data_IF_170471542321
#
_entry.id   IF_170471542321
#
_cell.length_a   1.000
_cell.length_b   1.000
_cell.length_c   1.000
_cell.angle_alpha   90.00
_cell.angle_beta   90.00
_cell.angle_gamma   90.00
#
_symmetry.space_group_name_H-M   'P 1'
#
loop_
_entity.id
_entity.type
_entity.pdbx_description
1 polymer ?
#
# COMPACT_ATOMS: atom_id res chain seq x y z
N UNK A 1 24.71 15.22 38.95
CA UNK A 1 24.29 15.80 38.12
C UNK A 1 24.18 14.94 36.89
N UNK A 2 24.55 13.77 36.39
CA UNK A 2 24.52 12.91 35.59
C UNK A 2 23.55 12.43 34.98
N UNK A 3 22.74 11.93 36.20
CA UNK A 3 21.36 11.44 36.10
C UNK A 3 20.22 12.14 35.65
N UNK A 4 20.19 13.52 35.47
CA UNK A 4 18.98 14.57 35.13
C UNK A 4 19.56 14.52 33.58
N UNK A 5 20.53 13.96 32.86
CA UNK A 5 20.51 14.12 31.31
C UNK A 5 20.26 12.96 30.95
N UNK A 6 20.79 11.71 31.12
CA UNK A 6 20.10 10.37 30.89
C UNK A 6 18.41 10.00 30.83
N UNK A 7 17.46 10.54 32.03
CA UNK A 7 16.16 10.79 31.57
C UNK A 7 16.09 11.39 30.49
N UNK A 8 16.52 12.83 30.21
CA UNK A 8 15.91 13.70 28.91
C UNK A 8 16.81 13.01 28.02
N UNK A 9 17.54 12.30 27.87
CA UNK A 9 17.77 11.68 26.47
C UNK A 9 17.21 10.60 26.31
N UNK A 10 16.61 9.88 27.15
CA UNK A 10 15.71 8.29 26.82
C UNK A 10 14.24 8.94 26.40
N UNK A 11 14.04 10.24 27.07
CA UNK A 11 12.47 10.59 26.61
C UNK A 11 12.35 11.54 25.43
N UNK A 12 13.49 12.23 24.92
CA UNK A 12 13.81 12.51 23.15
C UNK A 12 13.59 11.47 22.44
N UNK A 13 14.46 10.31 22.78
CA UNK A 13 14.66 9.28 21.79
C UNK A 13 13.05 8.39 21.97
N UNK A 14 12.31 8.45 22.92
CA UNK A 14 10.81 7.78 22.69
C UNK A 14 10.08 9.10 21.78
N UNK A 15 10.18 9.82 22.02
CA UNK A 15 9.11 10.50 21.46
C UNK A 15 9.64 11.26 19.92
N UNK A 16 10.81 11.16 19.17
CA UNK A 16 11.52 10.95 18.12
C UNK A 16 10.74 9.71 17.56
N UNK A 17 10.58 8.11 17.77
CA UNK A 17 10.19 7.17 17.04
C UNK A 17 8.37 7.29 16.99
N UNK A 18 7.70 8.21 17.85
CA UNK A 18 6.45 8.38 17.82
C UNK A 18 5.58 9.19 16.49
N UNK A 19 7.04 9.80 15.96
CA UNK A 19 6.52 11.30 15.01
C UNK A 19 6.33 10.11 13.44
N UNK A 20 6.75 9.19 12.95
CA UNK A 20 6.91 8.48 11.84
C UNK A 20 5.85 7.96 11.00
N UNK A 21 4.49 8.40 11.51
CA UNK A 21 3.32 8.37 11.01
C UNK A 21 3.08 9.06 10.14
N UNK A 22 3.54 9.41 9.04
CA UNK A 22 3.18 10.48 8.25
C UNK A 22 1.45 10.40 7.38
N UNK A 23 0.55 11.60 7.40
CA UNK A 23 -0.10 11.67 6.72
C UNK A 23 -0.62 10.99 4.95
N UNK A 24 0.84 10.99 4.61
CA UNK A 24 1.05 10.26 3.55
C UNK A 24 0.81 8.56 2.82
N UNK A 25 0.95 7.85 4.62
CA UNK A 25 0.90 6.34 4.20
C UNK A 25 -0.66 6.59 4.47
N UNK A 26 -0.88 5.11 3.68
CA UNK A 26 -2.71 4.90 3.20
C UNK A 26 -2.21 3.56 4.43
N UNK A 27 -3.50 3.29 5.75
CA UNK A 27 -3.66 2.63 6.15
C UNK A 27 -4.81 1.19 5.54
N UNK A 28 -4.50 0.30 5.98
CA UNK A 28 -5.61 -0.43 5.17
C UNK A 28 -7.03 -0.37 6.37
N UNK A 29 -8.22 -0.95 5.70
CA UNK A 29 -9.08 -0.92 7.08
C UNK A 29 -9.22 -2.34 7.08
N UNK A 30 -9.02 -2.62 8.44
CA UNK A 30 -8.87 -4.12 8.72
C UNK A 30 -10.58 -4.56 9.47
N UNK A 31 -10.67 -3.77 9.79
CA UNK A 31 -12.89 -4.11 10.60
C UNK A 31 -13.36 -4.18 9.73
N UNK A 32 -13.14 -2.97 9.14
CA UNK A 32 -14.21 -2.66 7.87
C UNK A 32 -13.57 -2.41 6.52
N UNK A 33 -13.33 -3.16 5.85
CA UNK A 33 -12.99 -3.53 4.49
C UNK A 33 -13.79 -2.81 3.19
N UNK A 34 -14.59 -2.62 3.74
CA UNK A 34 -15.55 -2.23 2.69
C UNK A 34 -16.24 -3.44 1.64
N UNK A 35 -17.11 -3.17 0.71
CA UNK A 35 -17.82 -4.18 -0.12
C UNK A 35 -16.66 -5.04 -1.15
N UNK A 36 -17.25 -6.22 -1.53
CA UNK A 36 -16.38 -7.49 -2.07
C UNK A 36 -16.14 -6.48 -3.05
N UNK A 37 -16.46 -5.79 -3.90
CA UNK A 37 -16.20 -4.76 -5.15
C UNK A 37 -14.72 -4.30 -4.97
N UNK A 38 -14.91 -3.40 -3.71
CA UNK A 38 -13.88 -2.75 -3.54
C UNK A 38 -12.35 -3.35 -2.92
N UNK A 39 -13.01 -4.38 -2.39
CA UNK A 39 -11.86 -5.15 -1.97
C UNK A 39 -10.81 -6.26 -3.18
N UNK A 40 -11.49 -6.65 -3.88
CA UNK A 40 -11.28 -6.68 -5.16
C UNK A 40 -10.35 -5.83 -5.89
N UNK A 41 -11.26 -4.68 -6.39
CA UNK A 41 -10.42 -3.56 -6.93
C UNK A 41 -9.21 -3.39 -6.57
N UNK A 42 -8.98 -2.78 -5.10
CA UNK A 42 -7.67 -2.88 -4.36
C UNK A 42 -6.59 -3.99 -4.51
N UNK A 43 -7.15 -5.51 -4.24
CA UNK A 43 -6.52 -6.50 -4.61
C UNK A 43 -5.64 -6.27 -5.87
N UNK A 44 -6.26 -6.34 -6.67
CA UNK A 44 -6.12 -6.14 -8.41
C UNK A 44 -4.87 -5.19 -8.47
N UNK A 45 -5.11 -3.70 -7.48
CA UNK A 45 -4.04 -2.59 -7.75
C UNK A 45 -3.08 -2.37 -7.58
N UNK A 46 -2.75 -3.39 -6.22
CA UNK A 46 -1.83 -3.53 -5.27
C UNK A 46 -1.39 -4.85 -5.00
N UNK A 47 -1.65 -5.65 -6.49
CA UNK A 47 -0.84 -6.76 -6.52
C UNK A 47 0.28 -6.92 -6.13
N UNK A 48 1.16 -8.20 -5.02
CA UNK A 48 2.63 -7.85 -4.55
C UNK A 48 3.41 -8.85 -6.00
N UNK A 49 2.71 -9.78 -6.84
CA UNK A 49 2.85 -10.86 -7.13
C UNK A 49 3.38 -10.43 -8.72
N UNK A 50 4.41 -10.85 -9.43
CA UNK A 50 4.98 -10.37 -10.72
C UNK A 50 4.49 -10.70 -11.83
N UNK A 51 4.35 -9.98 -12.95
CA UNK A 51 3.73 -10.01 -14.26
C UNK A 51 4.52 -11.47 -14.69
N UNK A 52 3.56 -12.21 -15.45
CA UNK A 52 3.76 -13.30 -16.38
C UNK A 52 5.27 -12.72 -17.63
N UNK A 53 5.25 -11.44 -18.16
CA UNK A 53 6.17 -10.64 -18.74
C UNK A 53 7.47 -10.54 -18.12
N UNK A 54 7.68 -10.33 -16.76
CA UNK A 54 8.62 -10.49 -15.65
C UNK A 54 9.19 -11.35 -15.42
N UNK A 55 8.79 -12.53 -15.35
CA UNK A 55 8.95 -13.32 -14.70
C UNK A 55 8.68 -14.93 -15.01
N UNK A 56 8.84 -16.41 -14.70
CA UNK A 56 7.97 -17.14 -14.66
C UNK A 56 6.86 -16.93 -13.92
N UNK A 57 5.76 -17.81 -14.85
CA UNK A 57 4.35 -18.32 -14.30
C UNK A 57 4.50 -18.52 -12.64
N UNK A 58 3.61 -18.16 -12.08
CA UNK A 58 3.37 -18.20 -10.44
C UNK A 58 2.34 -19.02 -10.52
N UNK A 59 3.00 -20.29 -10.77
CA UNK A 59 1.45 -21.78 -10.71
C UNK A 59 1.36 -21.93 -8.64
N UNK A 60 0.10 -22.21 -8.08
CA UNK A 60 -0.32 -22.34 -6.93
C UNK A 60 0.32 -21.56 -5.83
N UNK A 61 0.55 -20.31 -6.00
CA UNK A 61 1.22 -19.19 -4.95
C UNK A 61 0.43 -18.08 -5.10
N UNK A 62 0.00 -17.65 -5.86
CA UNK A 62 -1.42 -16.87 -6.11
C UNK A 62 -2.32 -17.18 -5.15
N UNK A 63 -3.00 -16.33 -4.75
CA UNK A 63 -4.56 -16.86 -3.94
C UNK A 63 -5.43 -16.98 -5.12
N UNK A 64 -6.58 -18.17 -5.08
CA UNK A 64 -7.29 -18.66 -5.47
C UNK A 64 -8.39 -17.66 -6.91
N UNK A 65 -8.66 -16.09 -6.30
CA UNK A 65 -9.35 -15.43 -7.28
C UNK A 65 -8.33 -14.48 -7.76
N UNK A 66 -7.23 -14.77 -7.75
CA UNK A 66 -6.28 -14.22 -8.04
C UNK A 66 -5.06 -14.61 -8.93
N UNK A 67 -5.35 -16.00 -9.42
CA UNK A 67 -4.52 -16.62 -10.10
C UNK A 67 -4.35 -16.37 -11.57
N UNK A 68 -5.17 -15.55 -12.47
CA UNK A 68 -5.49 -15.00 -13.60
C UNK A 68 -5.09 -13.50 -13.65
N UNK A 69 -3.80 -12.78 -13.25
CA UNK A 69 -3.51 -11.68 -13.64
C UNK A 69 -4.37 -10.76 -14.84
N UNK A 70 -4.69 -9.35 -14.38
CA UNK A 70 -5.00 -8.56 -15.87
C UNK A 70 -4.29 -8.56 -16.62
N UNK A 71 -5.05 -8.10 -17.89
CA UNK A 71 -4.40 -8.37 -19.47
C UNK A 71 -3.79 -7.14 -19.25
N UNK A 72 -2.97 -7.18 -20.53
CA UNK A 72 -1.80 -5.91 -20.47
C UNK A 72 -2.64 -4.65 -20.46
N UNK A 73 -3.42 -4.71 -20.98
CA UNK A 73 -4.60 -3.46 -21.81
C UNK A 73 -5.03 -2.73 -20.86
N UNK A 74 -5.91 -3.45 -20.09
CA UNK A 74 -6.88 -3.44 -18.65
C UNK A 74 -5.57 -2.73 -17.73
N UNK A 75 -4.34 -3.46 -17.50
CA UNK A 75 -3.35 -2.75 -16.49
C UNK A 75 -3.00 -1.17 -16.81
N UNK A 76 -2.55 -1.49 -18.23
CA UNK A 76 -2.06 -0.06 -18.85
C UNK A 76 -2.91 1.11 -18.34
N UNK A 77 -4.33 1.24 -18.77
CA UNK A 77 -5.61 1.90 -17.80
C UNK A 77 -5.47 2.22 -16.33
N UNK A 78 -5.31 1.09 -15.79
CA UNK A 78 -5.17 1.27 -14.26
C UNK A 78 -3.80 2.50 -13.66
N UNK A 79 -2.43 2.43 -14.56
CA UNK A 79 -1.57 3.34 -13.96
C UNK A 79 -1.54 4.58 -14.03
N UNK A 80 -2.76 4.96 -15.66
CA UNK A 80 -3.07 6.51 -16.01
C UNK A 80 -4.67 7.01 -15.30
N UNK A 81 -4.85 5.90 -14.19
CA UNK A 81 -6.12 6.68 -13.63
C UNK A 81 -5.24 7.09 -11.83
N UNK A 82 -3.65 6.42 -12.06
CA UNK A 82 -3.08 7.03 -10.45
C UNK A 82 -2.02 8.05 -10.67
N UNK A 83 -1.99 8.72 -11.55
CA UNK A 83 -1.38 9.77 -12.20
C UNK A 83 -1.34 11.38 -10.91
N UNK A 84 -0.44 11.64 -10.08
CA UNK A 84 -0.88 12.37 -9.21
C UNK A 84 -1.25 14.24 -9.72
N UNK A 85 -0.39 14.11 -10.72
CA UNK A 85 -0.75 15.08 -11.28
C UNK A 85 -1.95 15.48 -12.28
N UNK A 86 -2.87 14.49 -12.15
CA UNK A 86 -4.25 14.63 -12.98
C UNK A 86 -5.47 14.67 -12.21
N UNK A 87 -5.12 14.52 -11.08
CA UNK A 87 -6.14 14.55 -9.81
C UNK A 87 -6.37 16.19 -9.83
N UNK A 88 -6.84 16.70 -10.49
CA UNK A 88 -7.38 18.49 -10.46
C UNK A 88 -8.70 17.62 -10.16
N UNK A 89 -9.24 18.94 -9.54
CA UNK A 89 -10.80 18.78 -8.62
C UNK A 89 -11.71 19.11 -10.37
N UNK A 90 -12.55 17.38 -9.97
CA UNK A 90 -13.23 16.92 -11.06
C UNK A 90 -15.00 17.75 -10.19
N UNK A 91 -14.95 19.35 -11.37
CA UNK A 91 -16.11 20.30 -10.02
C UNK A 91 -16.45 19.74 -9.00
#
# INVERSE_FOLDING_TARGET
MQQKYLGVMFTTYLFVNLVGCSAAVRKPQLLHPGPAPYQRYNATQFDPYPLNDLGPEIVGGRPIDFQKPANEVERGRQYRDQQPWRTGPLY
#
